data_IF_262454135432
#
_entry.id   IF_262454135432
#
_cell.length_a   1.000
_cell.length_b   1.000
_cell.length_c   1.000
_cell.angle_alpha   90.00
_cell.angle_beta   90.00
_cell.angle_gamma   90.00
#
_symmetry.space_group_name_H-M   'P 1'
#
loop_
_entity.id
_entity.type
_entity.pdbx_description
1 polymer ?
#
# COMPACT_ATOMS: atom_id res chain seq x y z
N UNK A 1 17.59 -21.67 2.13
CA UNK A 1 17.53 -19.94 2.04
C UNK A 1 18.58 -18.92 1.61
N UNK A 2 17.64 -18.36 0.52
CA UNK A 2 18.64 -17.52 -0.50
C UNK A 2 18.50 -16.42 0.15
N UNK A 3 20.01 -15.79 -0.35
CA UNK A 3 19.97 -14.08 0.47
C UNK A 3 19.12 -13.07 -0.40
N UNK A 4 18.60 -13.40 -1.12
CA UNK A 4 17.28 -12.45 -1.46
C UNK A 4 15.92 -12.70 -0.65
N UNK A 5 15.93 -13.54 -0.05
CA UNK A 5 14.49 -13.85 0.44
C UNK A 5 14.40 -12.72 2.00
N UNK A 6 15.78 -13.18 2.95
CA UNK A 6 15.83 -12.01 4.34
C UNK A 6 15.67 -10.47 3.95
N UNK A 7 16.53 -10.15 2.82
CA UNK A 7 16.71 -8.73 2.15
C UNK A 7 15.20 -7.68 2.63
N UNK A 8 14.33 -8.49 1.67
CA UNK A 8 13.14 -8.06 1.65
C UNK A 8 12.00 -8.70 2.31
N UNK A 9 11.99 -9.41 3.39
CA UNK A 9 11.53 -9.15 4.56
C UNK A 9 12.27 -8.30 5.32
N UNK A 10 13.43 -7.83 5.83
CA UNK A 10 13.94 -6.76 6.61
C UNK A 10 13.59 -5.39 6.22
N UNK A 11 13.54 -4.76 4.84
CA UNK A 11 12.96 -3.86 4.69
C UNK A 11 11.61 -2.96 5.05
N UNK A 12 10.56 -3.94 4.91
CA UNK A 12 9.07 -3.41 5.45
C UNK A 12 9.25 -3.02 6.41
N UNK A 13 10.05 -3.59 7.67
CA UNK A 13 10.14 -2.76 9.00
C UNK A 13 10.82 -1.88 9.31
N UNK A 14 11.48 -1.24 8.22
CA UNK A 14 12.08 0.00 8.66
C UNK A 14 11.30 1.21 7.85
N UNK A 15 10.35 0.64 7.26
CA UNK A 15 9.32 1.62 6.09
C UNK A 15 8.13 1.44 7.00
N UNK A 16 7.72 0.94 8.22
CA UNK A 16 6.43 1.15 8.73
C UNK A 16 6.47 1.33 10.48
N UNK A 17 7.23 2.21 11.42
CA UNK A 17 7.89 2.01 12.47
C UNK A 17 6.14 2.15 13.49
N UNK A 18 5.24 2.62 12.94
CA UNK A 18 4.23 2.42 13.32
C UNK A 18 3.57 1.11 14.07
N UNK A 19 4.16 0.09 13.22
CA UNK A 19 3.71 -1.08 13.71
C UNK A 19 5.21 -2.16 14.39
N UNK A 20 6.31 -1.52 14.94
CA UNK A 20 6.62 -1.76 16.42
C UNK A 20 6.25 -2.57 17.24
N UNK A 21 6.46 -4.11 17.52
CA UNK A 21 6.35 -4.69 18.53
C UNK A 21 5.03 -5.70 18.17
N UNK A 22 4.11 -5.44 17.27
CA UNK A 22 3.06 -6.29 16.80
C UNK A 22 3.38 -7.30 16.18
N UNK A 23 3.04 -9.13 16.70
CA UNK A 23 2.92 -9.78 17.03
C UNK A 23 2.76 -9.99 14.73
N UNK A 24 4.07 -11.21 14.88
CA UNK A 24 3.86 -11.55 12.68
C UNK A 24 4.06 -13.03 12.71
N UNK A 25 2.72 -12.95 12.16
CA UNK A 25 2.71 -14.87 12.10
C UNK A 25 3.92 -15.71 11.03
N UNK A 26 4.03 -14.70 10.09
CA UNK A 26 5.01 -14.86 8.56
C UNK A 26 6.50 -14.86 9.59
N UNK A 27 6.77 -14.01 10.84
CA UNK A 27 8.16 -14.53 11.20
C UNK A 27 8.44 -15.76 12.02
N UNK A 28 7.37 -16.68 12.18
CA UNK A 28 7.52 -17.79 13.08
C UNK A 28 7.66 -19.34 12.13
N UNK A 29 7.67 -18.99 10.32
CA UNK A 29 7.58 -19.49 9.88
C UNK A 29 8.85 -19.44 8.29
N UNK A 30 9.18 -20.58 7.55
CA UNK A 30 10.04 -19.95 6.64
C UNK A 30 9.73 -19.15 5.83
N UNK A 31 10.45 -18.23 5.39
CA UNK A 31 10.14 -17.30 4.22
C UNK A 31 10.24 -17.80 2.98
N UNK A 32 10.83 -19.05 2.82
CA UNK A 32 10.68 -19.33 1.35
C UNK A 32 8.65 -19.82 1.59
N UNK A 33 8.32 -19.85 1.90
CA UNK A 33 6.75 -20.52 1.84
C UNK A 33 6.33 -19.09 1.45
N UNK A 34 6.47 -18.01 1.71
CA UNK A 34 5.89 -16.62 0.96
C UNK A 34 6.46 -16.52 -0.67
N UNK A 35 7.56 -17.04 -1.07
CA UNK A 35 7.76 -16.56 -2.27
C UNK A 35 8.67 -17.90 -3.44
N UNK A 36 7.47 -18.79 -3.16
CA UNK A 36 7.59 -19.90 -4.32
C UNK A 36 7.90 -18.95 -5.56
N UNK A 37 8.21 -19.91 -6.53
CA UNK A 37 9.28 -20.03 -7.95
C UNK A 37 7.97 -20.21 -8.46
N UNK A 38 7.35 -19.32 -10.17
CA UNK A 38 6.67 -19.89 -11.14
C UNK A 38 6.83 -21.59 -11.92
N UNK A 39 7.71 -21.78 -11.32
CA UNK A 39 8.60 -23.53 -11.90
C UNK A 39 8.36 -24.27 -10.79
N UNK A 40 8.58 -24.07 -9.78
CA UNK A 40 7.82 -24.97 -8.36
C UNK A 40 6.65 -25.84 -8.04
N UNK A 41 6.96 -26.99 -8.90
CA UNK A 41 5.67 -27.88 -8.50
C UNK A 41 4.83 -27.76 -7.60
N UNK A 42 5.57 -27.14 -6.21
CA UNK A 42 5.24 -27.24 -4.94
C UNK A 42 4.53 -25.27 -5.20
N UNK A 43 4.24 -24.95 -5.95
CA UNK A 43 4.25 -23.87 -5.74
C UNK A 43 2.59 -23.25 -4.91
N UNK A 44 1.57 -23.93 -5.64
CA UNK A 44 0.45 -23.54 -4.92
C UNK A 44 -0.07 -24.12 -3.63
N UNK A 45 0.71 -25.24 -3.32
CA UNK A 45 0.82 -25.59 -1.82
C UNK A 45 1.37 -24.40 -1.03
N UNK A 46 2.29 -24.36 -1.19
CA UNK A 46 3.01 -23.10 -0.38
C UNK A 46 2.63 -21.54 -0.59
N UNK A 47 1.69 -21.29 -1.70
CA UNK A 47 0.72 -20.48 -1.51
C UNK A 47 -0.14 -20.54 -0.39
N UNK A 48 -1.29 -21.92 -0.44
CA UNK A 48 -1.78 -22.06 0.35
C UNK A 48 -1.78 -22.20 2.09
N UNK A 49 -0.31 -22.54 1.94
CA UNK A 49 0.56 -22.04 3.28
C UNK A 49 0.48 -21.30 3.68
N UNK A 50 1.05 -20.27 2.97
CA UNK A 50 1.35 -18.58 3.04
C UNK A 50 0.42 -17.88 3.50
N UNK A 51 -0.76 -18.16 2.76
CA UNK A 51 -2.18 -17.65 3.16
C UNK A 51 -2.21 -18.09 4.30
N UNK A 52 -2.87 -19.49 4.75
CA UNK A 52 -3.13 -19.65 5.99
C UNK A 52 -2.82 -19.09 7.16
N UNK A 53 -0.88 -18.54 7.13
CA UNK A 53 -0.39 -18.06 8.07
C UNK A 53 -0.64 -16.49 7.89
N UNK A 54 -1.03 -16.13 6.87
CA UNK A 54 -2.07 -14.72 6.78
C UNK A 54 -3.27 -14.80 7.39
N UNK A 55 -3.85 -15.79 7.55
CA UNK A 55 -5.49 -15.57 7.89
C UNK A 55 -5.78 -15.36 9.71
N UNK A 56 -4.86 -15.42 10.39
CA UNK A 56 -4.82 -14.44 11.35
C UNK A 56 -3.90 -13.51 12.24
N UNK A 57 -3.29 -13.03 10.99
CA UNK A 57 -2.37 -11.90 11.32
C UNK A 57 -2.35 -10.68 11.39
N UNK A 58 -2.32 -10.29 13.01
CA UNK A 58 -2.66 -8.91 13.13
C UNK A 58 -2.69 -7.82 12.71
N UNK A 59 -1.58 -7.86 11.72
CA UNK A 59 -0.87 -7.00 10.63
C UNK A 59 -0.71 -6.91 9.28
N UNK A 60 -2.10 -8.05 8.95
CA UNK A 60 -2.48 -8.61 7.49
C UNK A 60 -2.88 -7.92 6.60
N UNK A 61 -4.02 -6.48 7.20
CA UNK A 61 -4.44 -4.93 6.31
C UNK A 61 -2.95 -4.29 5.91
N UNK A 62 -2.00 -3.99 7.11
CA UNK A 62 -1.07 -3.03 6.66
C UNK A 62 -0.28 -3.83 5.64
N UNK A 63 0.42 -5.06 6.02
CA UNK A 63 1.25 -5.41 5.09
C UNK A 63 0.35 -6.03 3.75
N UNK A 64 -0.52 -6.08 3.39
CA UNK A 64 -1.33 -6.31 1.97
C UNK A 64 -1.41 -4.10 1.57
N UNK A 65 -1.63 -3.10 2.04
CA UNK A 65 -1.41 -1.99 2.26
C UNK A 65 0.02 -1.45 1.42
N UNK A 66 1.04 -2.19 2.36
CA UNK A 66 2.32 -1.92 1.82
C UNK A 66 2.41 -2.50 0.83
N UNK A 67 2.19 -3.78 0.08
CA UNK A 67 2.64 -4.78 -1.25
C UNK A 67 1.59 -3.92 -1.85
N UNK A 68 0.61 -3.68 -2.01
CA UNK A 68 -0.13 -2.85 -2.84
C UNK A 68 0.52 -1.66 -3.45
N UNK A 69 1.13 -0.93 -2.58
CA UNK A 69 1.97 0.65 -2.32
C UNK A 69 3.11 -0.29 -3.20
N UNK A 70 4.13 -1.09 -3.02
CA UNK A 70 5.51 -1.12 -3.68
C UNK A 70 6.07 -2.20 -4.26
N UNK A 71 4.68 -2.61 -4.87
CA UNK A 71 4.41 -3.94 -6.17
C UNK A 71 5.32 -4.73 -5.72
N UNK A 72 5.17 -5.43 -4.61
CA UNK A 72 6.20 -6.62 -3.96
C UNK A 72 5.82 -7.66 -4.35
N UNK A 73 7.01 -9.07 -4.49
CA UNK A 73 6.51 -9.77 -5.49
C UNK A 73 6.32 -11.04 -3.87
N UNK A 74 5.54 -12.25 -4.47
CA UNK A 74 5.03 -13.17 -3.41
C UNK A 74 4.07 -13.08 -2.69
N UNK A 75 3.72 -13.95 -1.97
CA UNK A 75 2.47 -13.85 -1.00
C UNK A 75 2.82 -12.56 0.07
N UNK A 76 1.68 -11.59 0.07
CA UNK A 76 1.58 -10.65 1.10
C UNK A 76 0.11 -10.49 1.67
N UNK A 77 -0.14 -10.49 3.10
CA UNK A 77 -1.84 -10.09 3.58
C UNK A 77 -2.48 -10.87 3.32
N UNK A 78 -2.08 -11.75 2.98
CA UNK A 78 -2.83 -13.16 2.42
C UNK A 78 -3.22 -13.19 0.87
N UNK A 79 -2.40 -12.77 0.17
CA UNK A 79 -2.58 -12.41 -1.27
C UNK A 79 -1.50 -12.67 -2.08
N UNK A 80 -1.56 -13.11 -3.20
CA UNK A 80 -0.46 -13.22 -4.25
C UNK A 80 -0.11 -12.27 -5.39
N UNK A 81 0.91 -11.79 -5.90
CA UNK A 81 1.25 -10.46 -6.91
C UNK A 81 -0.11 -10.58 -8.05
N UNK A 82 -0.64 -11.30 -8.48
CA UNK A 82 -1.57 -11.84 -9.42
C UNK A 82 -3.01 -11.28 -9.04
N UNK A 83 -3.50 -11.83 -7.75
CA UNK A 83 -4.55 -10.77 -6.83
C UNK A 83 -4.39 -9.34 -6.54
N UNK A 84 -3.31 -8.84 -6.31
CA UNK A 84 -3.04 -7.55 -6.00
C UNK A 84 -3.55 -7.03 -7.46
N UNK A 85 -2.95 -7.34 -8.38
CA UNK A 85 -3.03 -6.94 -9.63
C UNK A 85 -4.75 -6.34 -9.99
N UNK A 86 -4.98 -7.84 -9.49
CA UNK A 86 -6.61 -7.70 -9.73
C UNK A 86 -7.29 -6.99 -8.86
N UNK A 87 -6.99 -6.53 -7.27
CA UNK A 87 -7.68 -5.69 -6.52
C UNK A 87 -7.19 -4.45 -6.87
N UNK A 88 -6.68 -3.75 -7.60
CA UNK A 88 -6.14 -2.58 -8.06
C UNK A 88 -6.38 -2.16 -9.54
N UNK A 89 -7.10 -2.90 -10.22
CA UNK A 89 -7.87 -2.73 -11.84
C UNK A 89 -9.59 -2.63 -11.33
N UNK A 90 -9.65 -3.85 -10.26
CA UNK A 90 -11.20 -3.70 -9.70
C UNK A 90 -11.29 -2.73 -9.07
N UNK A 91 -10.01 -2.14 -8.10
CA UNK A 91 -10.46 -0.68 -7.29
C UNK A 91 -10.23 0.61 -8.64
N UNK A 92 -10.11 0.57 -9.43
CA UNK A 92 -9.83 1.25 -10.18
C UNK A 92 -11.05 1.59 -11.12
N UNK A 93 -11.65 0.63 -11.16
CA UNK A 93 -13.21 -0.14 -12.23
C UNK A 93 -14.42 0.48 -11.08
N UNK A 94 -14.21 0.71 -9.80
CA UNK A 94 -15.13 0.63 -8.65
C UNK A 94 -15.35 2.03 -8.80
N UNK A 95 -16.43 2.93 -8.59
CA UNK A 95 -17.03 4.01 -7.72
C UNK A 95 -16.95 4.52 -6.31
N UNK A 96 -16.71 5.03 -5.75
CA UNK A 96 -15.67 6.51 -6.19
C UNK A 96 -14.63 6.28 -5.53
N UNK A 97 -13.79 5.49 -5.81
CA UNK A 97 -12.39 5.50 -6.16
C UNK A 97 -12.04 6.55 -7.12
N UNK A 98 -12.49 6.53 -7.91
CA UNK A 98 -12.54 7.75 -8.91
C UNK A 98 -12.63 8.25 -8.84
N UNK A 99 -13.28 9.20 -7.77
CA UNK A 99 -13.70 9.94 -7.36
C UNK A 99 -12.62 10.94 -6.27
N UNK A 100 -11.94 9.52 -5.71
CA UNK A 100 -11.09 10.08 -4.44
C UNK A 100 -9.77 10.83 -5.79
N UNK A 101 -9.11 9.79 -6.84
CA UNK A 101 -8.09 9.54 -7.95
C UNK A 101 -8.54 10.77 -8.20
N UNK A 102 -9.88 11.51 -8.73
CA UNK A 102 -9.95 12.46 -9.42
C UNK A 102 -9.70 13.92 -8.95
N UNK A 103 -9.77 13.46 -7.39
CA UNK A 103 -9.78 14.46 -6.15
C UNK A 103 -8.29 14.82 -6.36
N UNK A 104 -7.55 13.80 -5.93
CA UNK A 104 -6.13 13.37 -5.74
C UNK A 104 -5.33 14.53 -6.96
N UNK A 105 -5.66 14.11 -8.40
CA UNK A 105 -5.15 15.00 -9.77
C UNK A 105 -5.65 16.47 -9.21
N UNK A 106 -6.73 16.88 -8.86
CA UNK A 106 -6.64 18.27 -8.57
C UNK A 106 -5.94 19.09 -7.37
N UNK A 107 -5.82 18.25 -6.18
CA UNK A 107 -4.95 18.38 -5.14
C UNK A 107 -3.54 19.10 -5.59
N UNK A 108 -3.03 17.90 -6.57
CA UNK A 108 -1.68 17.74 -7.05
C UNK A 108 -1.27 19.09 -7.96
N UNK A 109 -2.54 19.27 -8.98
CA UNK A 109 -2.16 20.38 -9.81
C UNK A 109 -1.99 21.72 -8.55
N UNK A 110 -3.03 21.72 -7.88
CA UNK A 110 -3.33 22.83 -7.30
C UNK A 110 -1.50 22.96 -6.11
N UNK A 111 -1.01 22.32 -5.37
CA UNK A 111 0.19 21.75 -4.70
C UNK A 111 1.30 22.17 -5.53
N UNK A 112 0.90 22.06 -6.82
CA UNK A 112 2.23 21.86 -7.82
C UNK A 112 1.68 23.95 -7.84
N UNK A 113 0.85 24.67 -8.75
CA UNK A 113 0.63 25.89 -8.11
C UNK A 113 0.56 26.60 -7.23
N UNK A 114 0.85 26.02 -6.24
CA UNK A 114 1.36 26.84 -4.97
C UNK A 114 2.81 26.75 -4.61
N UNK A 115 3.52 26.31 -6.11
CA UNK A 115 4.81 26.41 -5.75
C UNK A 115 5.46 25.19 -4.81
N UNK A 116 4.82 24.38 -4.75
CA UNK A 116 4.99 22.78 -5.13
C UNK A 116 5.44 22.33 -3.37
N UNK A 117 5.83 23.24 -2.37
CA UNK A 117 5.93 22.77 -0.76
C UNK A 117 4.72 22.19 -0.47
N UNK A 118 3.64 21.59 -0.73
CA UNK A 118 3.38 21.24 -0.55
C UNK A 118 2.92 19.37 -1.07
N UNK A 119 3.12 18.65 -0.02
CA UNK A 119 3.07 17.01 -0.09
C UNK A 119 1.78 16.50 -0.15
N UNK A 120 1.26 16.20 -1.26
CA UNK A 120 -0.04 15.72 -1.41
C UNK A 120 -0.01 13.90 -2.06
N UNK A 121 -0.94 13.89 -1.36
CA UNK A 121 -0.98 12.16 -2.28
C UNK A 121 -0.90 12.25 -3.45
N UNK A 122 -0.42 10.97 -4.17
CA UNK A 122 -0.53 11.22 -5.13
C UNK A 122 -1.60 10.24 -6.08
N UNK A 123 -2.01 10.75 -6.92
CA UNK A 123 -3.28 10.04 -7.70
C UNK A 123 -2.65 8.60 -7.92
N UNK A 124 -1.87 8.14 -8.39
CA UNK A 124 -1.21 6.67 -8.15
C UNK A 124 -1.41 6.00 -7.32
N UNK A 125 -0.74 6.52 -6.34
CA UNK A 125 -0.94 5.90 -4.80
C UNK A 125 -2.41 5.51 -4.10
N UNK A 126 -3.09 6.78 -4.23
CA UNK A 126 -4.33 6.69 -4.31
C UNK A 126 -5.31 5.11 -4.45
N UNK A 127 -5.11 4.67 -5.93
CA UNK A 127 -5.38 3.16 -6.55
C UNK A 127 -4.35 2.02 -5.82
N UNK A 128 -3.55 2.61 -4.95
CA UNK A 128 -2.83 0.97 -4.60
C UNK A 128 -3.47 0.96 -2.81
N UNK A 129 -4.01 2.23 -1.90
CA UNK A 129 -4.32 1.63 -1.18
C UNK A 129 -5.96 1.84 -0.78
N UNK A 130 -6.48 0.91 0.53
CA UNK A 130 -7.45 0.93 1.10
C UNK A 130 -8.91 1.92 0.40
N UNK A 131 -9.89 1.90 0.58
CA UNK A 131 -10.93 3.20 0.33
C UNK A 131 -10.66 4.43 1.52
N UNK A 132 -11.16 3.57 2.96
CA UNK A 132 -10.59 4.28 4.22
C UNK A 132 -9.36 5.27 4.28
N UNK A 133 -8.20 4.33 3.94
CA UNK A 133 -6.59 5.37 3.95
C UNK A 133 -6.59 6.39 2.91
N UNK A 134 -7.58 6.05 1.42
CA UNK A 134 -7.27 7.11 0.44
C UNK A 134 -8.44 8.30 0.62
N UNK A 135 -9.65 7.83 1.58
CA UNK A 135 -10.54 9.19 1.56
C UNK A 135 -10.44 9.77 2.50
N UNK A 136 -9.13 9.47 3.73
CA UNK A 136 -8.69 10.05 4.93
C UNK A 136 -7.67 11.09 4.28
N UNK A 137 -6.50 10.62 3.68
CA UNK A 137 -5.52 11.16 2.61
C UNK A 137 -5.63 12.08 2.18
N UNK A 138 -6.75 11.65 1.26
CA UNK A 138 -7.53 13.08 0.32
C UNK A 138 -8.00 14.40 0.99
N UNK A 139 -8.60 13.73 1.92
CA UNK A 139 -9.49 14.70 3.10
C UNK A 139 -8.05 15.52 3.84
N UNK A 140 -7.39 14.83 3.90
CA UNK A 140 -5.93 15.54 4.57
C UNK A 140 -5.20 16.70 3.60
N UNK A 141 -5.39 16.14 2.62
CA UNK A 141 -4.58 16.75 1.28
C UNK A 141 -5.55 18.12 1.14
N UNK A 142 -6.64 17.64 1.08
CA UNK A 142 -7.41 18.97 1.09
C UNK A 142 -7.22 20.26 1.76
N UNK A 143 -7.68 19.65 3.14
CA UNK A 143 -7.33 20.98 4.38
C UNK A 143 -6.31 21.70 4.09
N UNK A 144 -4.99 21.04 3.91
CA UNK A 144 -3.54 21.45 3.55
C UNK A 144 -3.83 22.34 2.72
N UNK A 145 -3.67 21.77 1.19
CA UNK A 145 -4.28 23.18 -0.03
C UNK A 145 -5.00 24.33 0.51
N UNK A 146 -6.08 23.86 1.39
CA UNK A 146 -7.24 24.88 1.65
C UNK A 146 -6.69 25.97 2.62
N UNK A 147 -5.61 25.64 3.37
CA UNK A 147 -4.74 26.77 4.33
C UNK A 147 -3.56 26.97 3.79
N UNK A 148 -2.94 26.57 2.66
CA UNK A 148 -2.37 27.17 1.89
C UNK A 148 -2.55 28.58 1.22
N UNK A 149 -4.01 28.23 0.69
CA UNK A 149 -4.58 28.93 -0.08
C UNK A 149 -5.17 30.36 0.82
N UNK A 150 -6.02 29.89 1.60
CA UNK A 150 -6.11 30.95 2.56
C UNK A 150 -5.01 32.18 3.13
N UNK A 151 -3.69 31.23 3.39
CA UNK A 151 -2.04 31.95 3.91
C UNK A 151 -1.46 32.87 2.73
N UNK A 152 -2.22 32.49 1.49
CA UNK A 152 -2.40 33.59 0.35
C UNK A 152 -2.99 34.64 -0.20
N UNK A 153 -3.70 34.36 0.32
CA UNK A 153 -5.20 35.04 0.14
C UNK A 153 -5.17 36.54 1.03
N UNK A 154 -4.90 35.71 2.28
CA UNK A 154 -4.39 37.30 3.97
C UNK A 154 -3.28 38.02 3.17
N UNK A 155 -2.31 37.74 2.51
CA UNK A 155 -1.22 38.71 2.66
C UNK A 155 -1.31 39.53 1.61
N UNK A 156 -2.48 40.01 1.09
CA UNK A 156 -2.89 41.41 -0.14
C UNK A 156 -3.49 41.92 0.73
#
# INVERSE_FOLDING_TARGET
MSARSLARHDAMWLLLPRLAGARRACAEVDPDVFFAEPDDPKAEERTAEARAVCTGCPVRARCLDFALATGQYGVWGGTTEEERRELCRQRAASRPMSALVAEAIRLERAARAAGGQLSVIRAKTVLRISHARAREAVLAARRAVDTEAADLGGAA
#
